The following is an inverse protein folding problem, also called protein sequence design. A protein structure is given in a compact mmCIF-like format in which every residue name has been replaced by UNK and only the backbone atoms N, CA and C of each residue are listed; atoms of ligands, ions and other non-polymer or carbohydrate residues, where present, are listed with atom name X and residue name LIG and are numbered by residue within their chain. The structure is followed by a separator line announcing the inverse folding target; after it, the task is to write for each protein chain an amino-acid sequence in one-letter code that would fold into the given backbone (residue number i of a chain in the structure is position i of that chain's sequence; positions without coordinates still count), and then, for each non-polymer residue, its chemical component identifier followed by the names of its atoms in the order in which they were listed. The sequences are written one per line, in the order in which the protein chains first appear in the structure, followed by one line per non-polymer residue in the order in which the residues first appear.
data_IF_111817796507
#
_entry.id   IF_111817796507
#
_cell.length_a   1.000
_cell.length_b   1.000
_cell.length_c   1.000
_cell.angle_alpha   90.00
_cell.angle_beta   90.00
_cell.angle_gamma   90.00
#
_symmetry.space_group_name_H-M   'P 1'
#
loop_
_entity.id
_entity.type
_entity.pdbx_description
1 polymer ?
#
# COMPACT_ATOMS: atom_id res chain seq x y z
N UNK A 1 -5.38 -40.02 24.67
CA UNK A 1 -6.34 -39.22 23.69
C UNK A 1 -7.02 -37.56 24.50
N UNK A 2 -6.52 -36.55 24.17
CA UNK A 2 -7.00 -35.49 24.76
C UNK A 2 -7.28 -34.26 23.92
N UNK A 3 -8.65 -34.35 23.29
CA UNK A 3 -8.74 -32.80 22.28
C UNK A 3 -8.14 -31.78 22.92
N UNK A 4 -7.37 -31.26 22.76
CA UNK A 4 -6.85 -29.27 23.25
C UNK A 4 -7.93 -28.63 22.41
N UNK A 5 -8.50 -28.02 22.71
CA UNK A 5 -9.53 -27.48 22.56
C UNK A 5 -8.72 -26.01 21.98
N UNK A 6 -8.78 -25.69 21.01
CA UNK A 6 -8.26 -24.35 20.58
C UNK A 6 -9.04 -23.30 20.35
N UNK A 7 -9.44 -22.83 21.70
CA UNK A 7 -10.09 -21.14 21.87
C UNK A 7 -9.40 -20.67 21.31
N UNK A 8 -10.18 -19.76 20.40
CA UNK A 8 -9.57 -18.77 19.85
C UNK A 8 -9.35 -17.51 20.75
N UNK A 9 -7.91 -16.78 21.07
CA UNK A 9 -7.19 -15.81 21.46
C UNK A 9 -8.02 -14.43 20.72
N UNK A 10 -9.31 -13.86 21.34
CA UNK A 10 -9.53 -12.92 20.53
C UNK A 10 -8.59 -11.67 20.74
N UNK A 11 -7.46 -11.53 21.80
CA UNK A 11 -6.49 -10.73 22.05
C UNK A 11 -5.36 -10.38 21.03
N UNK A 12 -5.24 -11.87 20.36
CA UNK A 12 -4.31 -12.28 19.56
C UNK A 12 -4.90 -11.59 18.03
N UNK A 13 -4.48 -10.41 17.97
CA UNK A 13 -4.96 -9.98 16.40
C UNK A 13 -3.80 -10.61 15.40
N UNK A 14 -3.62 -11.53 15.20
CA UNK A 14 -2.62 -12.37 14.29
C UNK A 14 -3.91 -12.42 13.47
N UNK A 15 -3.45 -11.63 12.04
CA UNK A 15 -4.41 -12.13 11.53
C UNK A 15 -3.92 -13.50 10.62
N UNK A 16 -4.74 -14.77 11.00
CA UNK A 16 -4.47 -15.31 9.70
C UNK A 16 -4.92 -14.81 8.48
N UNK A 17 -4.21 -14.20 8.10
CA UNK A 17 -4.84 -13.96 6.66
C UNK A 17 -5.54 -15.09 6.15
N UNK A 18 -6.87 -14.62 6.02
CA UNK A 18 -7.90 -15.73 5.11
C UNK A 18 -7.27 -16.03 4.50
N UNK A 19 -7.21 -17.67 4.66
CA UNK A 19 -7.00 -18.89 3.27
C UNK A 19 -7.36 -18.77 1.83
N UNK A 20 -7.54 -17.71 1.49
CA UNK A 20 -8.41 -17.14 0.20
C UNK A 20 -8.17 -15.68 -0.35
N UNK A 21 -8.10 -15.09 -1.52
CA UNK A 21 -7.87 -14.16 -2.17
C UNK A 21 -8.75 -12.89 -0.95
N UNK A 22 -9.21 -13.06 -0.57
CA UNK A 22 -10.95 -11.99 -0.29
C UNK A 22 -10.49 -11.17 0.67
N UNK A 23 -9.15 -11.33 1.69
CA UNK A 23 -9.12 -9.58 2.25
C UNK A 23 -8.81 -8.20 1.94
N UNK A 24 -8.51 -8.71 0.06
CA UNK A 24 -8.67 -7.47 -0.80
C UNK A 24 -9.44 -7.50 -1.61
N UNK A 25 -10.14 -8.32 -1.94
CA UNK A 25 -11.37 -8.30 -2.86
C UNK A 25 -12.70 -7.50 -2.20
N UNK A 26 -12.32 -6.53 -2.57
CA UNK A 26 -13.31 -5.06 -1.89
C UNK A 26 -13.46 -4.12 -3.07
N UNK A 27 -15.15 -3.99 -3.59
CA UNK A 27 -15.20 -3.16 -4.36
C UNK A 27 -14.48 -1.85 -4.35
N UNK A 28 -14.35 -1.22 -3.61
CA UNK A 28 -13.66 0.21 -2.88
C UNK A 28 -12.30 0.02 -3.91
N UNK A 29 -11.64 -1.06 -2.99
CA UNK A 29 -10.07 -1.32 -3.69
C UNK A 29 -9.90 -1.69 -5.26
N UNK A 30 -10.92 -2.13 -5.52
CA UNK A 30 -11.21 -2.42 -6.81
C UNK A 30 -11.06 -1.33 -8.01
N UNK A 31 -11.94 -0.58 -7.50
CA UNK A 31 -12.41 0.63 -7.99
C UNK A 31 -11.04 2.19 -8.23
N UNK A 32 -10.49 1.68 -7.08
CA UNK A 32 -9.14 2.64 -6.62
C UNK A 32 -8.12 2.31 -7.83
N UNK A 33 -7.70 0.75 -7.70
CA UNK A 33 -6.74 0.08 -8.60
C UNK A 33 -7.37 0.01 -10.16
N UNK A 34 -8.36 0.44 -10.43
CA UNK A 34 -8.39 0.34 -11.96
C UNK A 34 -8.44 2.12 -11.91
N UNK A 35 -9.01 3.14 -11.44
CA UNK A 35 -8.55 4.14 -11.72
C UNK A 35 -7.15 3.87 -11.32
N UNK A 36 -5.90 3.95 -10.75
CA UNK A 36 -5.02 4.09 -10.88
C UNK A 36 -4.37 3.55 -12.54
N UNK A 37 -5.06 2.30 -12.65
CA UNK A 37 -4.19 1.49 -13.78
C UNK A 37 -4.40 2.11 -15.42
N UNK A 38 -6.39 2.66 -15.40
CA UNK A 38 -6.07 3.65 -16.26
C UNK A 38 -5.90 4.56 -16.52
N UNK A 39 -5.41 5.35 -15.32
CA UNK A 39 -4.77 6.87 -15.67
C UNK A 39 -3.38 5.86 -15.74
N UNK A 40 -2.18 5.01 -15.37
CA UNK A 40 -1.75 4.91 -15.60
C UNK A 40 -1.07 4.85 -17.32
N UNK A 41 -2.38 3.76 -17.96
CA UNK A 41 -2.24 3.23 -19.20
C UNK A 41 -2.59 4.26 -20.24
N UNK A 42 -3.17 5.22 -19.76
CA UNK A 42 -3.86 6.61 -20.80
C UNK A 42 -2.55 7.65 -20.99
N UNK A 43 -1.85 7.81 -19.70
CA UNK A 43 -0.21 8.48 -19.55
C UNK A 43 0.61 7.75 -20.93
N UNK A 44 0.54 6.51 -20.76
CA UNK A 44 1.98 5.98 -21.25
C UNK A 44 1.57 5.06 -22.93
N UNK A 45 0.16 4.79 -23.07
CA UNK A 45 -0.10 4.16 -23.90
C UNK A 45 -0.38 5.26 -25.25
N UNK A 46 0.47 5.44 -26.47
CA UNK A 46 0.32 6.11 -27.62
C UNK A 46 -1.22 5.71 -28.07
N UNK A 47 -1.49 6.97 -28.33
CA UNK A 47 -3.48 7.17 -28.89
C UNK A 47 -3.30 6.05 -29.70
N UNK A 48 -4.29 5.20 -29.77
CA UNK A 48 -4.63 4.18 -30.68
C UNK A 48 -5.67 3.39 -29.68
N UNK A 49 -6.58 2.32 -30.21
CA UNK A 49 -7.45 1.20 -29.80
C UNK A 49 -6.59 -0.01 -28.94
N UNK A 50 -6.13 0.40 -27.41
CA UNK A 50 -5.60 -0.72 -26.70
C UNK A 50 -5.79 -1.88 -26.42
N UNK A 51 -5.53 -2.87 -26.94
CA UNK A 51 -5.71 -4.10 -26.61
C UNK A 51 -5.38 -4.87 -25.15
N UNK A 52 -6.71 -5.31 -25.09
CA UNK A 52 -6.80 -5.78 -23.46
C UNK A 52 -6.47 -7.36 -23.55
N UNK A 53 -5.51 -7.61 -22.83
CA UNK A 53 -5.08 -8.92 -22.49
C UNK A 53 -5.81 -9.80 -21.17
N UNK A 54 -6.16 -10.40 -20.63
CA UNK A 54 -6.98 -11.20 -20.11
C UNK A 54 -6.18 -12.64 -19.64
N UNK A 55 -6.30 -13.18 -18.22
CA UNK A 55 -5.21 -14.69 -18.11
C UNK A 55 -5.66 -15.28 -19.03
N UNK A 56 -6.64 -15.59 -19.76
CA UNK A 56 -7.48 -16.49 -20.85
C UNK A 56 -6.66 -16.64 -22.06
N UNK A 57 -6.13 -15.39 -22.51
CA UNK A 57 -6.90 -15.19 -24.06
C UNK A 57 -5.55 -14.67 -24.86
N UNK A 58 -4.20 -14.75 -24.53
CA UNK A 58 -2.94 -14.24 -25.18
C UNK A 58 -2.64 -15.43 -26.01
N UNK A 59 -3.08 -16.25 -26.77
CA UNK A 59 -3.26 -17.50 -27.83
C UNK A 59 -3.28 -17.05 -29.43
N UNK A 60 -3.63 -15.58 -29.58
CA UNK A 60 -4.12 -15.51 -30.94
C UNK A 60 -3.47 -14.13 -31.16
N UNK A 61 -2.84 -13.38 -30.96
CA UNK A 61 -1.76 -12.02 -31.51
C UNK A 61 -1.21 -11.90 -32.97
N UNK A 62 -2.16 -11.11 -33.50
CA UNK A 62 -0.89 -11.83 -34.89
C UNK A 62 0.46 -10.87 -34.49
N UNK A 63 1.63 -10.99 -34.98
CA UNK A 63 3.42 -10.50 -35.12
C UNK A 63 3.11 -9.20 -35.57
N UNK A 64 3.33 -8.06 -35.04
CA UNK A 64 3.25 -6.68 -35.36
C UNK A 64 2.32 -5.84 -35.68
N UNK A 65 1.02 -6.21 -35.49
CA UNK A 65 -0.20 -5.61 -35.82
C UNK A 65 -0.62 -4.54 -34.41
N UNK A 66 0.11 -5.00 -33.16
CA UNK A 66 -0.33 -3.81 -32.28
C UNK A 66 0.39 -2.92 -32.03
N UNK A 67 -0.82 -1.45 -31.34
CA UNK A 67 0.39 0.05 -31.17
C UNK A 67 0.12 -0.05 -30.07
N UNK A 68 -0.69 -0.61 -28.69
CA UNK A 68 -0.33 -0.73 -27.39
C UNK A 68 -1.60 -2.01 -26.95
N UNK A 69 -0.72 -2.68 -25.89
CA UNK A 69 -1.49 -3.42 -25.52
C UNK A 69 -1.28 -3.05 -23.73
N UNK A 70 -2.77 -3.45 -23.34
CA UNK A 70 -2.69 -3.46 -21.65
C UNK A 70 -2.51 -5.23 -20.77
N UNK A 71 -1.63 -5.35 -20.59
CA UNK A 71 -1.53 -6.43 -19.73
C UNK A 71 -1.27 -6.70 -18.06
N UNK A 72 -2.87 -5.67 -17.12
CA UNK A 72 -3.06 -5.89 -15.70
C UNK A 72 -3.87 -7.25 -15.47
N UNK A 73 -2.83 -7.93 -15.15
CA UNK A 73 -3.51 -9.31 -13.95
C UNK A 73 -3.41 -10.12 -14.99
N UNK A 74 -2.68 -10.35 -15.95
CA UNK A 74 -3.01 -11.29 -17.35
C UNK A 74 -2.22 -12.36 -17.12
N UNK A 75 -1.58 -12.83 -16.37
CA UNK A 75 -0.94 -14.26 -16.31
C UNK A 75 -1.93 -15.29 -15.65
N UNK A 76 -1.66 -16.32 -16.88
CA UNK A 76 -2.30 -17.80 -16.63
C UNK A 76 -1.72 -18.49 -15.42
N UNK A 77 -2.68 -19.21 -14.76
CA UNK A 77 -1.74 -20.13 -14.33
C UNK A 77 -0.68 -21.02 -14.43
N UNK A 78 -0.66 -21.11 -16.14
CA UNK A 78 0.31 -21.92 -16.66
C UNK A 78 1.59 -21.12 -17.46
N UNK A 79 1.18 -19.76 -17.34
CA UNK A 79 2.29 -19.23 -17.77
C UNK A 79 3.15 -18.24 -17.64
N UNK A 80 4.33 -17.82 -17.63
CA UNK A 80 5.21 -17.23 -16.62
C UNK A 80 5.45 -15.86 -17.74
N UNK A 81 6.18 -15.09 -16.40
CA UNK A 81 6.14 -13.83 -17.08
C UNK A 81 7.15 -13.47 -18.42
N UNK A 82 8.04 -14.48 -18.32
CA UNK A 82 9.08 -14.64 -19.83
C UNK A 82 7.90 -14.58 -20.91
N UNK A 83 6.81 -15.77 -21.10
CA UNK A 83 6.08 -16.16 -21.93
C UNK A 83 5.18 -14.98 -22.92
N UNK A 84 4.88 -14.28 -21.47
CA UNK A 84 4.00 -13.04 -21.79
C UNK A 84 4.90 -12.12 -22.53
N UNK A 85 5.85 -11.49 -21.81
CA UNK A 85 6.93 -10.68 -22.32
C UNK A 85 7.06 -10.65 -24.11
N UNK A 86 7.32 -12.39 -24.48
CA UNK A 86 7.71 -13.08 -25.60
C UNK A 86 6.48 -12.72 -26.60
N UNK A 87 4.95 -13.39 -26.36
CA UNK A 87 3.75 -12.70 -26.94
C UNK A 87 3.67 -11.38 -26.81
N UNK A 88 3.67 -10.49 -26.28
CA UNK A 88 3.25 -9.23 -26.09
C UNK A 88 4.47 -8.30 -27.14
N UNK A 89 6.07 -9.17 -27.15
CA UNK A 89 6.75 -8.34 -27.76
C UNK A 89 6.55 -8.86 -29.29
N UNK A 90 6.31 -10.03 -29.44
CA UNK A 90 6.02 -10.05 -31.10
C UNK A 90 4.58 -9.38 -31.82
N UNK A 91 3.32 -9.58 -30.86
CA UNK A 91 2.63 -8.55 -31.08
C UNK A 91 2.84 -7.39 -31.63
N UNK A 92 3.37 -6.46 -31.06
CA UNK A 92 3.42 -5.15 -31.23
C UNK A 92 4.74 -4.56 -32.35
N UNK A 93 4.00 -3.70 -32.79
CA UNK A 93 4.84 -3.01 -34.29
C UNK A 93 6.07 -2.22 -33.38
N UNK A 94 6.93 -1.76 -33.93
CA UNK A 94 8.12 -0.97 -33.45
C UNK A 94 7.38 0.45 -32.87
N UNK A 95 7.81 0.81 -31.96
CA UNK A 95 7.79 2.24 -31.45
C UNK A 95 6.29 1.60 -30.11
N UNK A 96 5.79 0.02 -30.50
CA UNK A 96 4.23 -0.14 -30.10
C UNK A 96 4.62 0.09 -28.37
N UNK A 97 3.48 0.31 -27.14
CA UNK A 97 4.07 0.00 -25.81
C UNK A 97 3.11 -0.98 -25.07
N UNK A 98 3.78 -1.90 -24.52
CA UNK A 98 3.04 -2.24 -23.69
C UNK A 98 2.92 -1.47 -22.27
N UNK A 99 1.36 -2.05 -21.36
CA UNK A 99 1.96 -1.57 -19.63
C UNK A 99 0.92 -2.56 -19.00
N UNK A 100 1.60 -3.00 -18.00
CA UNK A 100 1.83 -4.11 -16.86
C UNK A 100 1.54 -3.94 -15.80
N UNK A 101 1.54 -4.90 -14.74
CA UNK A 101 1.55 -4.65 -13.43
C UNK A 101 2.18 -6.35 -12.97
N UNK A 102 3.11 -5.87 -11.45
CA UNK A 102 4.27 -6.55 -11.50
C UNK A 102 4.21 -6.68 -10.15
N UNK A 103 4.66 -7.22 -9.04
CA UNK A 103 4.74 -7.28 -7.85
C UNK A 103 6.23 -7.17 -7.17
N UNK A 104 6.66 -6.72 -6.29
CA UNK A 104 8.02 -5.64 -5.86
C UNK A 104 8.42 -6.69 -5.12
N UNK A 105 9.66 -7.66 -5.29
CA UNK A 105 10.31 -8.27 -4.15
C UNK A 105 11.08 -7.66 -2.87
N UNK A 106 11.44 -6.62 -3.59
CA UNK A 106 11.80 -5.58 -2.73
C UNK A 106 11.33 -4.99 -1.61
N UNK A 107 10.05 -4.92 -1.73
CA UNK A 107 8.68 -4.10 -0.83
C UNK A 107 8.57 -5.12 0.28
N UNK A 108 8.68 -6.71 -0.06
CA UNK A 108 8.41 -7.81 0.90
C UNK A 108 9.30 -8.01 1.73
N UNK A 109 10.76 -8.01 1.14
CA UNK A 109 12.29 -8.01 1.92
C UNK A 109 11.86 -7.06 2.77
N UNK A 110 11.91 -5.49 2.31
CA UNK A 110 11.74 -4.73 3.73
C UNK A 110 10.93 -4.60 4.48
N UNK A 111 9.65 -5.20 4.48
CA UNK A 111 8.86 -5.41 5.38
C UNK A 111 8.98 -7.37 6.63
N UNK A 112 9.23 -7.85 5.99
CA UNK A 112 9.94 -9.05 6.57
C UNK A 112 11.71 -9.19 6.75
N UNK A 113 12.51 -8.41 6.55
CA UNK A 113 13.62 -9.21 6.42
C UNK A 113 14.38 -9.74 7.09
N UNK A 114 13.68 -10.27 8.69
CA UNK A 114 14.08 -11.37 9.31
C UNK A 114 13.06 -12.26 9.78
N UNK A 115 11.88 -12.33 9.34
CA UNK A 115 10.58 -12.93 9.84
C UNK A 115 9.92 -13.80 8.59
N UNK A 116 10.60 -13.91 7.61
CA UNK A 116 9.98 -14.30 6.25
C UNK A 116 9.07 -15.74 6.88
N UNK A 117 8.94 -16.46 7.53
CA UNK A 117 8.03 -17.51 7.97
C UNK A 117 6.73 -16.57 8.35
N UNK A 118 6.91 -15.09 9.01
CA UNK A 118 5.35 -14.92 8.64
C UNK A 118 4.76 -14.10 7.71
N UNK A 119 5.39 -14.20 6.37
CA UNK A 119 5.54 -13.76 5.51
C UNK A 119 4.32 -14.46 5.11
N UNK A 120 2.61 -13.89 4.83
CA UNK A 120 1.93 -15.01 4.88
C UNK A 120 1.86 -15.75 3.21
N UNK A 121 1.40 -16.85 2.90
CA UNK A 121 2.03 -17.81 2.10
C UNK A 121 1.24 -17.50 0.60
N UNK A 122 -0.40 -17.42 0.81
CA UNK A 122 -1.52 -16.70 0.09
C UNK A 122 -1.48 -15.15 -0.30
N UNK A 123 -0.56 -14.60 0.35
CA UNK A 123 0.56 -13.31 -0.08
C UNK A 123 1.48 -12.98 -0.78
N UNK A 124 1.78 -14.23 -0.99
CA UNK A 124 3.28 -14.44 -1.84
C UNK A 124 2.80 -15.09 -3.96
N UNK A 125 1.16 -15.65 -3.55
CA UNK A 125 0.39 -16.17 -4.23
C UNK A 125 -0.37 -15.52 -5.55
N UNK A 126 -0.20 -14.31 -5.85
CA UNK A 126 -0.84 -13.97 -7.03
C UNK A 126 -0.92 -14.82 -7.97
N UNK A 127 -1.81 -15.51 -8.61
CA UNK A 127 -1.40 -16.36 -9.92
C UNK A 127 -1.83 -14.95 -11.04
N UNK A 128 -2.04 -14.19 -11.28
CA UNK A 128 -2.35 -13.25 -12.06
C UNK A 128 -1.59 -12.65 -12.52
N UNK A 129 -0.30 -12.00 -11.06
CA UNK A 129 0.51 -11.31 -11.67
C UNK A 129 1.77 -11.70 -11.12
N UNK A 130 2.99 -11.54 -11.69
CA UNK A 130 4.23 -11.78 -11.51
C UNK A 130 5.00 -11.48 -10.15
N UNK A 131 5.69 -11.81 -9.31
CA UNK A 131 6.82 -11.40 -8.46
C UNK A 131 8.33 -11.47 -9.33
N UNK A 132 8.60 -10.26 -9.62
CA UNK A 132 9.65 -9.91 -10.42
C UNK A 132 10.46 -8.78 -9.51
N UNK A 133 11.51 -8.34 -9.70
CA UNK A 133 12.54 -7.53 -9.43
C UNK A 133 12.92 -6.76 -10.83
N UNK A 134 12.76 -5.50 -10.04
CA UNK A 134 12.84 -4.33 -11.54
C UNK A 134 14.01 -4.89 -12.38
N UNK A 135 15.20 -4.99 -11.83
CA UNK A 135 16.59 -5.58 -12.44
C UNK A 135 16.18 -7.02 -13.09
N UNK A 136 15.50 -7.73 -13.08
CA UNK A 136 15.19 -9.30 -13.16
C UNK A 136 14.45 -8.30 -14.82
N UNK A 137 13.13 -7.57 -14.64
CA UNK A 137 12.22 -7.12 -15.56
C UNK A 137 13.09 -6.77 -16.69
N UNK A 138 13.45 -5.70 -16.25
CA UNK A 138 14.71 -5.15 -17.84
C UNK A 138 15.90 -5.90 -18.07
N UNK A 139 16.00 -6.72 -17.26
CA UNK A 139 17.00 -7.95 -18.24
C UNK A 139 16.06 -8.40 -19.17
N UNK A 140 14.69 -9.32 -19.10
CA UNK A 140 14.17 -9.80 -19.98
C UNK A 140 13.18 -8.81 -20.87
N UNK A 141 13.24 -7.53 -20.79
CA UNK A 141 12.68 -6.95 -21.27
C UNK A 141 13.83 -6.50 -22.58
N UNK A 142 15.24 -5.91 -22.54
CA UNK A 142 16.28 -5.87 -23.20
C UNK A 142 16.46 -7.40 -23.99
N UNK A 143 16.34 -8.43 -23.50
CA UNK A 143 16.33 -9.72 -24.35
C UNK A 143 15.24 -10.14 -25.32
N UNK A 144 14.36 -8.86 -25.28
CA UNK A 144 13.00 -9.23 -25.96
C UNK A 144 13.14 -7.45 -27.09
N UNK A 145 14.09 -6.75 -27.10
CA UNK A 145 14.02 -5.51 -28.26
C UNK A 145 12.66 -4.24 -27.16
N UNK A 146 12.75 -4.45 -26.09
CA UNK A 146 11.98 -3.89 -24.95
C UNK A 146 12.37 -2.78 -24.38
N UNK A 147 12.29 -1.86 -23.85
CA UNK A 147 12.65 -0.75 -23.08
C UNK A 147 11.90 0.19 -22.56
N UNK A 148 12.48 0.41 -21.11
CA UNK A 148 11.52 0.76 -20.30
C UNK A 148 11.00 2.29 -20.62
N UNK A 149 9.74 2.68 -20.46
CA UNK A 149 9.17 4.33 -20.50
C UNK A 149 9.27 4.64 -19.27
N UNK A 150 8.32 4.16 -18.73
CA UNK A 150 7.90 4.07 -17.32
C UNK A 150 7.92 2.76 -15.95
N UNK A 151 8.28 3.30 -14.65
CA UNK A 151 8.18 2.50 -13.77
C UNK A 151 7.80 2.95 -12.44
N UNK A 152 6.28 3.07 -11.66
CA UNK A 152 5.77 3.51 -11.35
C UNK A 152 5.17 2.28 -9.72
N UNK A 153 5.72 2.32 -8.31
CA UNK A 153 4.52 1.90 -7.71
C UNK A 153 3.50 2.00 -7.73
N UNK A 154 2.61 1.27 -7.11
CA UNK A 154 1.10 1.81 -6.68
C UNK A 154 0.86 0.39 -5.63
N UNK A 155 -0.57 0.73 -5.06
CA UNK A 155 -1.36 -0.02 -4.53
C UNK A 155 -0.77 0.33 -2.78
N UNK A 156 -0.09 1.18 -2.70
CA UNK A 156 0.53 1.62 -1.17
C UNK A 156 -0.68 1.33 -0.21
N UNK A 157 -1.97 0.85 -0.64
CA UNK A 157 -3.29 1.42 0.60
C UNK A 157 -3.26 0.02 1.06
N UNK A 158 -3.62 -0.77 -0.44
CA UNK A 158 -3.86 -2.17 0.07
C UNK A 158 -3.16 -3.13 -0.38
N UNK A 159 -1.76 -3.20 -1.04
CA UNK A 159 -0.96 -4.21 -0.81
C UNK A 159 0.61 -3.41 -0.45
N UNK A 160 0.66 -3.01 1.02
CA UNK A 160 1.39 -2.73 1.53
C UNK A 160 1.68 -3.32 2.76
N UNK A 161 2.71 -3.99 3.14
CA UNK A 161 3.19 -4.40 4.39
C UNK A 161 3.52 -4.07 5.51
N UNK A 162 4.35 -3.00 4.98
CA UNK A 162 5.16 -1.90 6.00
C UNK A 162 3.87 -0.86 6.80
N UNK A 163 2.68 -0.60 5.72
CA UNK A 163 1.73 -0.20 6.34
C UNK A 163 0.48 -1.23 7.67
N UNK A 164 0.83 -2.37 7.00
CA UNK A 164 -0.42 -3.58 7.60
C UNK A 164 0.33 -3.93 8.91
N UNK A 165 1.85 -3.90 8.86
CA UNK A 165 2.60 -4.34 9.95
C UNK A 165 2.40 -3.14 10.87
N UNK A 166 2.25 -1.95 10.58
CA UNK A 166 2.66 -0.87 11.53
C UNK A 166 0.90 -0.27 11.94
N UNK A 167 0.23 -0.86 11.49
CA UNK A 167 -1.39 -0.62 11.98
C UNK A 167 -1.96 -1.44 12.96
N UNK A 168 -2.38 -0.65 14.15
CA UNK A 168 -3.13 -1.50 15.16
C UNK A 168 -4.26 -2.16 14.94
N UNK A 169 -4.83 -2.51 13.98
CA UNK A 169 -6.29 -2.69 13.58
C UNK A 169 -6.50 -2.94 12.05
N UNK A 170 -5.81 -3.74 11.63
CA UNK A 170 -5.87 -4.09 10.02
C UNK A 170 -7.21 -3.99 9.56
N UNK A 171 -8.18 -5.25 10.16
CA UNK A 171 -9.80 -5.13 10.05
C UNK A 171 -10.50 -3.71 9.54
N UNK A 172 -10.16 -2.90 10.75
CA UNK A 172 -10.58 -1.63 10.86
C UNK A 172 -10.23 -0.73 9.55
N UNK A 173 -8.67 -1.15 8.88
CA UNK A 173 -8.56 -0.40 8.06
C UNK A 173 -9.12 -0.84 7.03
N UNK A 174 -9.13 -1.99 6.36
CA UNK A 174 -10.05 -3.09 5.40
C UNK A 174 -11.36 -2.69 5.44
N UNK A 175 -11.95 -1.86 6.24
CA UNK A 175 -13.13 -1.39 6.79
C UNK A 175 -13.02 -0.43 6.02
N UNK A 176 -12.50 0.60 6.68
CA UNK A 176 -12.46 2.10 6.02
C UNK A 176 -11.93 2.23 4.17
N UNK A 177 -11.37 1.28 3.84
CA UNK A 177 -11.40 1.24 1.91
C UNK A 177 -12.35 0.59 1.62
N UNK A 178 -13.31 -0.14 2.05
CA UNK A 178 -14.66 -0.52 1.66
C UNK A 178 -15.40 0.82 1.37
N UNK A 179 -15.07 2.03 2.03
CA UNK A 179 -15.93 3.22 1.70
C UNK A 179 -15.56 4.11 0.50
N UNK A 180 -13.97 3.10 -0.27
CA UNK A 180 -13.73 3.94 -1.58
C UNK A 180 -14.42 3.63 -2.83
N UNK A 181 -15.75 3.29 -2.66
CA UNK A 181 -16.54 2.47 -3.18
C UNK A 181 -17.90 3.61 -3.63
N UNK A 182 -18.56 4.60 -2.30
CA UNK A 182 -19.43 5.31 -2.23
C UNK A 182 -18.68 6.93 -1.91
N UNK A 183 -17.99 6.89 -1.48
CA UNK A 183 -17.08 8.28 -0.86
C UNK A 183 -16.42 8.66 -1.57
N UNK A 184 -16.62 9.88 -2.41
CA UNK A 184 -15.69 10.48 -3.52
C UNK A 184 -14.56 11.04 -2.83
N UNK A 185 -14.78 11.72 -1.83
CA UNK A 185 -13.82 12.98 -1.26
C UNK A 185 -12.63 11.19 -0.55
N UNK A 186 -12.74 10.43 -0.44
CA UNK A 186 -11.92 9.74 -0.04
C UNK A 186 -11.23 8.68 -1.18
N UNK A 187 -12.20 8.03 -1.99
CA UNK A 187 -11.58 8.26 -3.12
C UNK A 187 -10.43 8.93 -3.93
N UNK A 188 -10.89 10.14 -4.35
CA UNK A 188 -10.02 11.13 -4.43
C UNK A 188 -8.69 11.67 -3.62
N UNK A 189 -8.93 11.74 -2.10
CA UNK A 189 -7.55 11.34 -1.50
C UNK A 189 -6.83 10.27 -2.08
N UNK A 190 -7.50 8.73 -1.72
CA UNK A 190 -6.39 7.58 -1.92
C UNK A 190 -6.15 7.86 -3.62
N UNK A 191 -6.45 8.59 -4.72
CA UNK A 191 -5.95 8.82 -5.75
C UNK A 191 -4.50 9.36 -6.13
N UNK A 192 -4.66 10.53 -5.36
CA UNK A 192 -4.09 11.73 -5.09
C UNK A 192 -2.62 10.99 -4.68
N UNK A 193 -3.13 10.24 -3.73
CA UNK A 193 -1.73 9.31 -2.87
C UNK A 193 -1.04 8.68 -3.68
N UNK A 194 -2.04 7.43 -4.12
CA UNK A 194 -1.22 6.37 -5.18
C UNK A 194 -0.49 7.58 -6.13
N UNK A 195 -1.28 8.55 -6.96
CA UNK A 195 -0.53 9.01 -8.34
C UNK A 195 0.63 10.09 -8.31
N UNK A 196 0.31 11.09 -7.02
CA UNK A 196 1.09 11.91 -6.90
C UNK A 196 2.29 11.24 -5.99
N UNK A 197 2.03 10.96 -4.85
CA UNK A 197 3.10 10.09 -3.79
C UNK A 197 3.85 8.80 -4.24
N UNK A 198 2.99 8.01 -4.23
CA UNK A 198 3.52 6.37 -4.63
C UNK A 198 4.19 6.04 -5.34
N UNK A 199 3.26 6.56 -7.15
CA UNK A 199 3.82 6.78 -8.53
C UNK A 199 5.57 6.94 -8.70
N UNK A 200 5.82 8.35 -7.39
CA UNK A 200 7.28 8.88 -7.49
C UNK A 200 8.53 7.99 -6.33
N UNK A 201 7.84 6.69 -5.43
CA UNK A 201 9.36 6.82 -4.90
C UNK A 201 10.07 5.06 -5.61
N UNK A 202 10.36 4.09 -4.65
CA UNK A 202 10.90 3.33 -5.25
C UNK A 202 10.12 2.39 -4.82
N UNK A 203 10.27 1.12 -5.91
CA UNK A 203 9.56 -0.09 -5.70
C UNK A 203 9.79 -0.59 -3.89
N UNK A 204 10.46 -0.17 -3.30
CA UNK A 204 10.28 -0.31 -2.15
C UNK A 204 9.11 0.00 -0.94
N UNK A 205 8.29 1.13 -1.86
CA UNK A 205 7.27 1.45 -1.09
C UNK A 205 6.31 0.95 -0.75
N UNK A 206 5.72 0.10 -2.53
CA UNK A 206 4.59 -0.38 -2.28
C UNK A 206 4.72 -2.00 -2.77
N UNK A 207 3.91 -2.88 -2.47
CA UNK A 207 4.34 -4.33 -2.92
C UNK A 207 3.73 -4.81 -4.14
N UNK A 208 3.30 -3.87 -5.14
CA UNK A 208 2.95 -3.70 -6.44
C UNK A 208 3.77 -2.32 -7.33
N UNK A 209 3.79 -2.62 -8.35
CA UNK A 209 4.23 -1.71 -9.17
C UNK A 209 3.48 -1.48 -11.03
N UNK A 210 3.57 -0.56 -11.42
CA UNK A 210 2.66 -0.88 -12.91
C UNK A 210 4.27 -0.26 -13.41
N UNK A 211 3.89 -1.03 -15.08
CA UNK A 211 5.34 -0.41 -15.96
C UNK A 211 4.65 -0.21 -17.19
N UNK A 212 5.53 0.58 -17.97
CA UNK A 212 5.48 0.72 -19.73
C UNK A 212 6.89 0.36 -20.33
N UNK A 213 6.83 -0.30 -21.33
CA UNK A 213 7.38 -1.28 -22.29
C UNK A 213 7.45 -0.67 -23.43
N UNK A 214 8.03 0.01 -24.37
CA UNK A 214 8.45 0.26 -25.39
C UNK A 214 9.16 -0.43 -26.35
N UNK A 215 8.15 -1.14 -27.63
CA UNK A 215 9.02 -2.30 -28.46
C UNK A 215 10.09 -1.21 -29.15
N UNK A 216 11.48 -1.00 -28.63
CA UNK A 216 12.59 -0.18 -29.20
C UNK A 216 13.43 -0.42 -28.42
N UNK A 217 14.79 -1.38 -29.10
CA UNK A 217 15.89 -1.95 -28.64
C UNK A 217 17.00 -0.73 -28.13
N UNK A 218 16.59 -0.37 -26.86
CA UNK A 218 17.87 0.55 -26.38
C UNK A 218 18.01 0.16 -24.61
N UNK A 219 18.94 -0.89 -24.73
CA UNK A 219 19.57 -1.54 -23.24
C UNK A 219 20.24 -0.12 -22.74
N UNK A 220 20.78 1.16 -22.87
CA UNK A 220 20.83 1.52 -22.33
C UNK A 220 20.17 2.70 -21.38
N UNK A 221 18.86 3.15 -21.74
CA UNK A 221 17.85 3.48 -20.86
C UNK A 221 17.48 2.46 -19.75
N UNK A 222 17.27 0.95 -19.98
CA UNK A 222 17.29 0.00 -18.68
C UNK A 222 17.87 0.35 -17.80
N UNK A 223 19.39 0.43 -18.27
CA UNK A 223 20.57 0.38 -17.11
C UNK A 223 21.04 2.07 -16.55
N UNK A 224 20.24 2.60 -16.99
CA UNK A 224 20.06 4.04 -16.68
C UNK A 224 19.08 4.37 -15.45
N UNK A 225 17.81 3.53 -15.77
CA UNK A 225 16.75 4.10 -14.60
C UNK A 225 17.31 3.25 -13.60
N UNK A 226 18.22 2.31 -13.70
CA UNK A 226 18.03 1.33 -12.18
C UNK A 226 19.54 1.90 -11.94
N UNK A 227 20.16 2.84 -12.42
CA UNK A 227 21.21 3.69 -11.68
C UNK A 227 20.05 4.72 -10.79
N UNK A 228 19.00 5.06 -11.17
CA UNK A 228 18.28 6.22 -11.29
C UNK A 228 17.94 5.34 -10.04
N UNK A 229 17.33 4.24 -9.78
CA UNK A 229 16.26 3.34 -8.86
C UNK A 229 17.21 3.43 -7.49
N UNK A 230 18.54 3.56 -7.38
CA UNK A 230 19.30 3.31 -6.03
C UNK A 230 18.86 5.51 -5.22
N UNK A 231 19.22 6.06 -6.37
CA UNK A 231 18.93 7.34 -5.59
C UNK A 231 17.27 7.56 -5.06
N UNK A 232 16.78 6.78 -5.46
CA UNK A 232 14.56 6.94 -5.31
C UNK A 232 15.13 5.99 -3.89
N UNK A 233 15.96 5.06 -3.73
CA UNK A 233 16.03 4.26 -2.60
C UNK A 233 16.49 4.90 -1.62
N UNK A 234 17.84 6.01 -1.96
CA UNK A 234 18.00 6.63 -1.25
C UNK A 234 17.61 8.10 0.33
N UNK A 235 16.42 7.94 -0.75
CA UNK A 235 15.27 9.15 -0.32
C UNK A 235 14.24 8.42 0.43
N UNK A 236 14.11 7.30 -0.11
CA UNK A 236 12.95 6.40 1.02
C UNK A 236 13.35 6.57 2.05
N UNK A 237 15.06 5.34 2.38
CA UNK A 237 15.38 4.83 3.49
C UNK A 237 15.69 6.37 4.80
N UNK A 238 15.76 7.28 3.28
CA UNK A 238 16.05 8.33 5.19
C UNK A 238 15.26 8.62 6.54
N UNK A 239 15.48 8.33 7.20
CA UNK A 239 14.63 8.67 8.52
C UNK A 239 13.70 9.97 8.50
N UNK A 240 13.99 11.04 7.91
CA UNK A 240 13.30 11.99 8.02
C UNK A 240 13.08 12.45 6.64
N UNK A 241 13.16 11.33 5.27
CA UNK A 241 12.61 11.34 4.10
C UNK A 241 13.44 12.57 3.34
N UNK A 242 14.90 13.28 3.97
CA UNK A 242 15.68 14.28 2.95
C UNK A 242 15.47 13.53 1.37
N UNK A 243 15.06 15.06 0.95
CA UNK A 243 14.71 15.18 -0.43
C UNK A 243 13.39 14.87 -1.19
N UNK A 244 12.31 14.48 -0.74
CA UNK A 244 11.07 13.71 -1.07
C UNK A 244 10.33 14.80 -1.98
N UNK A 245 10.60 16.39 -1.58
CA UNK A 245 10.00 17.67 -2.83
C UNK A 245 10.39 16.94 -3.57
N UNK A 246 11.84 16.77 -3.95
CA UNK A 246 12.30 16.97 -5.60
C UNK A 246 11.81 15.57 -5.98
N UNK A 247 11.68 14.33 -5.22
CA UNK A 247 11.03 12.94 -6.05
C UNK A 247 9.87 13.63 -6.33
N UNK A 248 9.13 14.00 -5.39
CA UNK A 248 7.57 14.28 -5.35
C UNK A 248 7.09 15.57 -6.84
N UNK A 249 8.00 16.51 -6.47
CA UNK A 249 8.30 17.71 -8.03
C UNK A 249 7.30 18.50 -7.26
N UNK A 250 7.12 18.49 -5.58
CA UNK A 250 5.97 19.32 -5.06
C UNK A 250 6.70 19.87 -3.76
N UNK A 251 6.29 21.01 -3.49
CA UNK A 251 6.94 21.24 -2.04
C UNK A 251 5.68 21.02 -1.05
N UNK A 252 6.05 21.31 -0.19
CA UNK A 252 5.44 20.31 1.25
C UNK A 252 3.73 21.71 1.11
N UNK A 253 4.14 22.46 0.83
CA UNK A 253 2.92 23.57 0.87
C UNK A 253 1.71 23.52 -0.56
N UNK A 254 2.40 22.85 -1.50
CA UNK A 254 1.75 22.91 -2.91
C UNK A 254 1.20 21.52 -2.41
N UNK A 255 1.35 20.61 -1.45
CA UNK A 255 1.02 19.20 -1.56
C UNK A 255 -0.36 19.34 -0.47
N UNK A 256 -0.19 20.46 0.27
CA UNK A 256 -1.09 20.92 1.40
C UNK A 256 -2.27 21.37 1.24
N UNK A 257 -2.40 22.40 -0.25
CA UNK A 257 -3.57 22.90 -0.77
C UNK A 257 -4.11 21.98 -1.74
N UNK A 258 -3.46 21.05 -2.18
CA UNK A 258 -4.16 19.85 -3.11
C UNK A 258 -4.43 18.99 -2.20
N UNK A 259 -4.08 18.50 -0.70
CA UNK A 259 -4.49 18.04 -0.20
C UNK A 259 -5.80 18.32 0.67
N UNK A 260 -6.15 19.60 0.51
CA UNK A 260 -7.35 20.31 1.46
C UNK A 260 -8.45 19.99 0.97
N UNK A 261 -8.90 20.01 -0.32
CA UNK A 261 -10.10 19.44 -0.88
C UNK A 261 -10.41 18.31 -1.06
N UNK A 262 -9.36 17.48 -0.65
CA UNK A 262 -10.01 16.15 -0.35
C UNK A 262 -9.69 15.41 1.58
N UNK A 263 -9.06 16.30 2.14
CA UNK A 263 -9.04 16.05 3.73
C UNK A 263 -10.28 16.63 4.43
N UNK A 264 -11.12 17.27 3.49
CA UNK A 264 -12.14 17.79 4.27
C UNK A 264 -13.43 17.06 5.12
N UNK A 265 -13.65 15.49 4.99
CA UNK A 265 -14.55 14.58 6.43
C UNK A 265 -14.10 14.01 7.08
N UNK A 266 -14.43 13.73 8.45
CA UNK A 266 -13.38 12.69 9.15
C UNK A 266 -13.09 11.65 8.96
N UNK A 267 -14.25 11.10 8.18
CA UNK A 267 -13.34 9.78 7.19
C UNK A 267 -11.74 9.97 6.30
N UNK A 268 -11.72 11.07 5.55
CA UNK A 268 -10.66 11.27 4.71
C UNK A 268 -9.44 11.89 6.01
N UNK A 269 -9.65 12.53 6.97
CA UNK A 269 -8.62 13.01 8.26
C UNK A 269 -8.10 11.51 8.93
N UNK A 270 -8.78 11.07 9.13
CA UNK A 270 -9.09 9.52 9.65
C UNK A 270 -8.31 8.48 9.08
N UNK A 271 -8.33 8.73 7.54
CA UNK A 271 -7.37 8.25 7.19
C UNK A 271 -5.94 8.50 6.91
N UNK A 272 -6.08 9.62 6.72
CA UNK A 272 -4.40 10.51 7.12
C UNK A 272 -3.72 9.87 8.42
N UNK A 273 -4.48 10.14 9.35
CA UNK A 273 -4.21 10.17 10.59
C UNK A 273 -3.76 8.85 10.65
N UNK A 274 -4.44 7.80 10.46
CA UNK A 274 -3.48 6.30 10.38
C UNK A 274 -1.98 6.06 9.53
N UNK A 275 -2.35 6.67 8.48
CA UNK A 275 -0.97 6.46 7.54
C UNK A 275 0.30 7.28 8.09
N UNK A 276 0.12 8.32 8.65
CA UNK A 276 1.23 9.18 9.54
C UNK A 276 1.70 8.33 10.88
N UNK A 277 0.38 8.13 11.34
CA UNK A 277 1.23 6.84 12.41
C UNK A 277 1.85 5.73 11.94
N UNK A 278 1.63 4.87 10.88
CA UNK A 278 2.21 4.29 10.20
C UNK A 278 3.87 4.16 9.76
N UNK A 279 3.60 5.73 8.79
CA UNK A 279 4.29 6.62 8.83
C UNK A 279 5.61 6.53 9.81
N UNK A 280 5.63 6.91 10.96
CA UNK A 280 5.90 7.35 11.59
C UNK A 280 6.82 6.58 12.39
N UNK A 281 6.15 5.25 12.32
CA UNK A 281 7.09 4.12 12.78
C UNK A 281 8.03 3.15 11.82
N UNK A 282 8.36 3.88 10.86
CA UNK A 282 9.64 3.58 10.20
C UNK A 282 10.50 4.39 9.66
N UNK A 283 9.44 6.26 9.59
CA UNK A 283 10.16 7.58 9.57
C UNK A 283 9.83 8.45 10.90
N UNK A 284 11.15 8.41 12.08
CA UNK A 284 10.41 8.72 13.01
C UNK A 284 10.76 10.46 12.71
N UNK A 285 11.95 10.81 11.99
CA UNK A 285 12.04 12.14 11.88
C UNK A 285 11.51 13.09 10.81
N UNK A 286 10.34 12.23 10.22
CA UNK A 286 9.52 13.06 9.44
C UNK A 286 8.43 13.79 10.11
N UNK A 287 8.33 15.42 9.52
CA UNK A 287 7.74 16.11 10.15
C UNK A 287 6.43 16.06 8.87
N UNK A 288 5.17 15.74 9.25
CA UNK A 288 4.28 15.82 8.71
C UNK A 288 3.61 17.13 8.20
N UNK A 289 3.31 17.63 9.26
CA UNK A 289 2.76 18.68 9.55
C UNK A 289 2.59 20.19 8.33
N UNK A 290 3.98 20.20 8.17
CA UNK A 290 3.89 20.96 7.01
C UNK A 290 3.57 20.77 5.46
N UNK A 291 2.99 19.18 5.29
CA UNK A 291 2.00 18.52 4.25
C UNK A 291 0.56 18.40 4.26
N UNK A 292 -0.10 19.20 5.15
CA UNK A 292 -0.95 19.22 5.65
C UNK A 292 -1.87 20.32 5.78
N UNK A 293 -3.20 20.77 5.66
CA UNK A 293 -3.52 21.86 5.67
C UNK A 293 -3.89 22.27 7.40
N UNK A 294 -4.02 23.69 7.74
CA UNK A 294 -4.15 23.89 9.51
C UNK A 294 -5.23 23.10 9.90
N UNK A 295 -6.62 22.92 9.36
CA UNK A 295 -7.54 22.44 10.14
C UNK A 295 -7.03 20.63 10.12
N UNK A 296 -6.44 19.78 9.17
CA UNK A 296 -6.47 18.42 9.29
C UNK A 296 -5.48 18.79 10.37
N UNK A 297 -4.26 20.04 10.38
CA UNK A 297 -3.31 19.53 11.29
C UNK A 297 -3.38 19.83 12.65
N UNK A 298 -4.92 20.62 13.29
CA UNK A 298 -5.29 20.77 14.25
C UNK A 298 -6.15 19.32 14.92
N UNK A 299 -6.69 18.89 13.94
CA UNK A 299 -7.44 17.45 14.15
C UNK A 299 -6.26 16.49 14.38
N UNK A 300 -5.90 16.06 13.65
CA UNK A 300 -4.46 15.12 13.73
C UNK A 300 -3.86 15.05 15.10
N UNK A 301 -3.47 16.83 15.38
CA UNK A 301 -2.72 16.65 16.76
C UNK A 301 -3.53 16.39 17.80
N UNK A 302 -4.84 16.71 18.13
CA UNK A 302 -5.85 16.64 18.65
C UNK A 302 -5.69 14.42 19.08
N UNK A 303 -6.21 14.10 17.78
CA UNK A 303 -6.25 12.58 17.76
C UNK A 303 -5.03 11.77 18.38
N UNK A 304 -3.60 12.25 18.34
CA UNK A 304 -2.26 12.05 18.60
C UNK A 304 -2.47 11.70 20.16
N UNK A 305 -2.78 13.74 20.85
CA UNK A 305 -2.93 13.66 21.71
C UNK A 305 -3.95 12.56 22.69
N UNK A 306 -4.82 12.57 22.28
CA UNK A 306 -5.91 11.64 22.53
C UNK A 306 -4.99 9.93 22.74
N UNK A 307 -4.60 9.69 21.33
CA UNK A 307 -4.00 8.37 21.79
C UNK A 307 -3.05 8.32 22.34
N UNK A 308 -2.12 8.88 22.85
CA UNK A 308 -1.14 8.85 23.58
C UNK A 308 -1.46 8.87 25.26
N UNK A 309 -2.43 9.84 25.34
CA UNK A 309 -3.16 9.81 26.51
C UNK A 309 -3.89 8.20 26.97
N UNK A 310 -5.05 7.59 25.90
CA UNK A 310 -5.02 6.53 26.26
C UNK A 310 -4.50 5.03 26.01
N UNK A 311 -2.98 5.31 25.16
CA UNK A 311 -1.91 4.94 25.69
C UNK A 311 -1.06 4.40 26.90
N UNK A 312 -1.11 5.76 27.42
CA UNK A 312 -0.94 5.71 29.01
C UNK A 312 -1.64 5.29 29.70
N UNK A 313 -3.04 6.00 30.11
CA UNK A 313 -3.89 5.42 30.42
C UNK A 313 -3.89 3.23 30.48
N UNK A 314 -4.10 3.07 29.25
CA UNK A 314 -3.89 1.74 29.31
C UNK A 314 -2.59 0.66 30.04
N UNK A 315 -1.81 1.45 29.82
CA UNK A 315 -0.17 1.01 30.20
C UNK A 315 -0.21 0.81 31.48
N UNK A 316 -1.07 1.93 32.76
CA UNK A 316 -1.34 1.91 33.90
C UNK A 316 -1.89 1.39 34.48
N UNK A 317 -3.48 0.56 33.77
CA UNK A 317 -3.90 -0.30 33.90
C UNK A 317 -3.75 -2.01 33.73
N UNK A 318 -2.94 -1.72 32.96
CA UNK A 318 -2.39 -3.26 32.39
C UNK A 318 -1.36 -3.34 33.45
N UNK A 319 -0.21 -2.24 33.78
CA UNK A 319 0.67 -2.67 34.49
C UNK A 319 -0.05 -2.93 36.72
N UNK A 320 -0.96 -2.30 36.50
CA UNK A 320 -1.30 -1.79 37.87
C UNK A 320 -2.31 -3.99 38.18
N UNK A 321 -2.99 -4.03 36.57
CA UNK A 321 -3.47 -5.32 36.86
C UNK A 321 -2.42 -6.82 37.39
N UNK A 322 -1.48 -6.47 36.66
CA UNK A 322 -0.43 -7.85 37.05
C UNK A 322 -0.47 -8.78 36.56
N UNK A 323 0.12 -9.88 36.80
CA UNK A 323 -0.14 -11.50 35.96
C UNK A 323 -1.31 -11.76 36.76
N UNK A 324 -1.77 -11.11 37.77
CA UNK A 324 -2.80 -11.70 39.10
C UNK A 324 -3.98 -11.68 38.94
N UNK A 325 -4.81 -10.76 37.73
CA UNK A 325 -6.23 -10.96 37.80
C UNK A 325 -6.29 -12.54 36.25
N UNK A 326 -6.14 -13.01 35.95
CA UNK A 326 -6.17 -14.22 35.26
C UNK A 326 -6.70 -15.20 36.32
N UNK A 327 -8.00 -15.51 35.96
CA UNK A 327 -8.89 -16.53 36.61
C UNK A 327 -9.83 -17.19 36.13
N UNK A 328 -9.36 -18.80 35.85
CA UNK A 328 -10.26 -19.84 34.47
C UNK A 328 -9.57 -19.24 33.16
N UNK A 329 -8.27 -18.72 32.79
CA UNK A 329 -7.91 -18.26 31.13
C UNK A 329 -8.73 -16.67 31.22
N UNK A 330 -10.06 -16.22 31.71
CA UNK A 330 -10.91 -15.10 31.95
C UNK A 330 -10.04 -14.26 32.42
N UNK A 331 -9.08 -13.01 31.58
CA UNK A 331 -8.88 -11.92 32.31
C UNK A 331 -9.67 -11.21 33.16
N UNK A 332 -9.70 -11.15 34.06
CA UNK A 332 -11.06 -9.85 34.93
C UNK A 332 -10.20 -8.61 34.73
N UNK A 333 -9.37 -8.44 34.27
CA UNK A 333 -8.76 -7.34 34.19
C UNK A 333 -9.68 -6.41 33.16
N UNK A 334 -9.97 -6.66 32.05
CA UNK A 334 -10.80 -6.49 31.32
C UNK A 334 -12.24 -5.57 31.53
N UNK A 335 -12.91 -6.32 32.65
CA UNK A 335 -14.31 -5.85 33.28
C UNK A 335 -14.03 -4.33 33.65
N UNK A 336 -12.75 -4.22 34.68
CA UNK A 336 -12.33 -3.45 35.74
C UNK A 336 -11.51 -2.16 34.71
N UNK A 337 -10.69 -2.72 33.62
CA UNK A 337 -10.46 -1.41 32.36
C UNK A 337 -11.14 -0.65 32.46
N UNK A 338 -12.68 -0.75 31.88
CA UNK A 338 -13.20 0.53 31.69
C UNK A 338 -13.92 1.49 32.95
N UNK A 339 -14.46 0.92 34.02
CA UNK A 339 -14.43 2.55 35.51
C UNK A 339 -12.86 2.77 35.19
N UNK A 340 -11.92 2.02 35.85
CA UNK A 340 -10.78 2.71 36.06
C UNK A 340 -10.16 3.56 34.76
N UNK A 341 -9.94 3.20 33.62
CA UNK A 341 -9.76 3.98 32.67
C UNK A 341 -10.82 5.70 32.53
N UNK A 342 -11.43 5.15 32.50
CA UNK A 342 -12.69 6.32 32.59
C UNK A 342 -12.30 7.45 34.12
N UNK A 343 -12.09 6.42 34.83
CA UNK A 343 -11.57 7.85 36.17
C UNK A 343 -10.15 8.58 36.22
N UNK A 344 -9.08 7.62 35.45
CA UNK A 344 -7.58 7.90 34.42
C UNK A 344 -8.02 9.40 34.00
N UNK A 345 -8.85 9.04 32.65
CA UNK A 345 -8.93 9.96 32.08
C UNK A 345 -9.54 11.08 32.49
N UNK A 346 -10.73 11.33 33.23
CA UNK A 346 -11.51 12.24 33.93
C UNK A 346 -10.77 12.93 34.94
N UNK A 347 -10.19 11.89 36.20
CA UNK A 347 -9.04 12.87 37.05
C UNK A 347 -7.79 13.07 36.81
N UNK A 348 -7.25 12.20 35.90
CA UNK A 348 -5.96 12.41 36.49
C UNK A 348 -5.64 13.07 34.85
N UNK A 349 -5.87 12.65 33.18
CA UNK A 349 -5.68 13.48 32.42
C UNK A 349 -6.34 14.49 31.88
N UNK A 350 -7.91 14.78 32.69
CA UNK A 350 -8.80 15.85 32.46
C UNK A 350 -9.31 15.67 31.12
N UNK A 351 -9.20 14.69 30.58
CA UNK A 351 -10.03 14.39 29.30
C UNK A 351 -11.40 13.92 28.71
N UNK A 352 -11.74 13.26 29.58
CA UNK A 352 -13.14 13.07 29.43
C UNK A 352 -14.29 13.51 30.32
N UNK A 353 -14.93 13.99 29.60
CA UNK A 353 -15.96 15.16 30.07
C UNK A 353 -17.39 14.38 30.38
N UNK A 354 -17.21 13.47 30.29
CA UNK A 354 -18.58 12.12 31.12
C UNK A 354 -19.88 12.08 30.36
N UNK A 355 -20.11 12.88 29.04
CA UNK A 355 -21.16 12.82 28.78
C UNK A 355 -21.23 11.47 27.60
N UNK A 356 -22.11 10.58 28.19
CA UNK A 356 -22.62 9.60 27.51
C UNK A 356 -23.86 10.14 26.95
N UNK A 357 -24.52 10.77 25.96
CA UNK A 357 -25.65 10.54 25.37
C UNK A 357 -25.90 9.83 23.86
#
# INVERSE_FOLDING_TARGET
MTQTSNTPDWVNTQLQLSSGPQLFANAGISRLRQSVEQSFAQRQLSGGAALTLNGADAAALQPGSQEAIVAFAALAANRQLPQLLDTCAEALRPGGRLVLDLRSPAHWQAAFAGDMEQWPENAREDQATAFCAPSDLLALASARGLSLVALEPYAGLWDNALLYRALPHRFKWLRLLSWLESDEHLHALALLLEQQVLAKLSPVASGRYLVSLEKRPDPAVNVQWLTRLAALEAVVDSPTLAGIETLLGLTAAQFAEQGAAHAISLRTRHVLYLLLRALAAYRPGFEPQAYLDQQTQQQLQHWLGADAIDQRNMAIVHDWAGDQLLRQQVNLAAGLDYQLATSLLREYFKTHSGVSS
#
